data_IF_364613597198
#
_entry.id   IF_364613597198
#
_cell.length_a   1.000
_cell.length_b   1.000
_cell.length_c   1.000
_cell.angle_alpha   90.00
_cell.angle_beta   90.00
_cell.angle_gamma   90.00
#
_symmetry.space_group_name_H-M   'P 1'
#
loop_
_entity.id
_entity.type
_entity.pdbx_description
1 polymer ?
#
# COMPACT_ATOMS: atom_id res chain seq x y z
N UNK A 1 17.78 9.25 -11.39
CA UNK A 1 17.79 8.75 -10.14
C UNK A 1 16.69 9.34 -9.29
N UNK A 2 15.96 10.61 -9.99
CA UNK A 2 15.26 11.38 -8.91
C UNK A 2 13.91 10.98 -8.69
N UNK A 3 13.49 10.15 -9.89
CA UNK A 3 12.14 9.38 -10.69
C UNK A 3 12.29 8.22 -9.68
N UNK A 4 13.58 7.61 -9.15
CA UNK A 4 13.10 6.13 -8.32
C UNK A 4 12.73 6.87 -7.02
N UNK A 5 13.37 7.83 -6.62
CA UNK A 5 13.50 8.46 -5.08
C UNK A 5 12.21 9.08 -4.48
N UNK A 6 11.47 9.56 -6.31
CA UNK A 6 9.72 9.89 -5.88
C UNK A 6 9.04 8.36 -5.61
N UNK A 7 9.69 7.52 -6.17
CA UNK A 7 8.52 6.56 -5.84
C UNK A 7 8.25 5.44 -5.15
N UNK A 8 10.36 5.25 -4.46
CA UNK A 8 10.49 5.11 -3.22
C UNK A 8 9.16 5.68 -2.17
N UNK A 9 9.70 7.19 -2.18
CA UNK A 9 8.95 7.49 -1.40
C UNK A 9 7.38 7.53 -1.39
N UNK A 10 6.80 7.55 -2.52
CA UNK A 10 5.13 7.19 -2.48
C UNK A 10 5.27 6.24 -2.36
N UNK A 11 5.80 5.04 -2.38
CA UNK A 11 5.40 3.43 -1.66
C UNK A 11 5.19 3.56 0.17
N UNK A 12 6.22 3.96 0.43
CA UNK A 12 6.59 3.77 2.05
C UNK A 12 5.41 5.12 2.40
N UNK A 13 5.17 6.00 1.86
CA UNK A 13 3.73 6.89 2.35
C UNK A 13 2.51 5.94 2.31
N UNK A 14 2.17 5.24 1.18
CA UNK A 14 1.10 3.79 0.84
C UNK A 14 1.29 2.76 1.99
N UNK A 15 2.38 2.71 2.22
CA UNK A 15 2.07 1.44 3.24
C UNK A 15 2.21 2.46 4.75
N UNK A 16 2.81 3.20 5.17
CA UNK A 16 1.96 4.02 6.45
C UNK A 16 0.83 3.89 5.93
N UNK A 17 0.18 4.42 5.40
CA UNK A 17 -1.43 4.57 4.96
C UNK A 17 -2.20 3.05 4.95
N UNK A 18 -1.83 1.83 4.53
CA UNK A 18 -2.64 0.72 4.66
C UNK A 18 -2.08 0.21 6.20
N UNK A 19 -1.40 0.23 6.68
CA UNK A 19 -0.82 0.02 8.29
C UNK A 19 -1.62 0.96 9.11
N UNK A 20 -2.09 2.17 9.15
CA UNK A 20 -3.33 3.16 9.65
C UNK A 20 -4.67 2.34 9.32
N UNK A 21 -4.45 1.95 8.14
CA UNK A 21 -6.42 1.24 8.02
C UNK A 21 -6.18 0.11 8.66
N UNK A 22 -5.49 -0.51 8.79
CA UNK A 22 -5.26 -1.73 9.54
C UNK A 22 -5.34 -2.11 10.98
N UNK A 23 -4.15 -1.15 11.38
CA UNK A 23 -4.71 -0.38 12.90
C UNK A 23 -6.14 -0.07 13.35
N UNK A 24 -6.58 1.04 12.57
CA UNK A 24 -8.02 1.34 12.82
C UNK A 24 -9.28 0.32 12.62
N UNK A 25 -9.13 -0.82 11.69
CA UNK A 25 -9.78 -1.63 11.74
C UNK A 25 -9.85 -2.70 13.11
N UNK A 26 -8.63 -2.61 13.95
CA UNK A 26 -9.03 -3.03 14.90
C UNK A 26 -9.69 -2.66 16.27
N UNK A 27 -9.04 -1.29 16.37
CA UNK A 27 -9.46 -0.07 17.19
C UNK A 27 -10.73 -0.49 17.12
N UNK A 28 -11.91 -0.80 18.41
CA UNK A 28 -13.54 -0.82 18.42
C UNK A 28 -13.89 0.16 18.57
N UNK A 29 -13.47 1.40 18.74
CA UNK A 29 -13.91 2.98 19.38
C UNK A 29 -13.61 3.72 17.89
N UNK A 30 -13.21 3.39 16.78
CA UNK A 30 -12.79 4.42 15.89
C UNK A 30 -13.86 4.95 15.31
N UNK A 31 -13.71 6.05 15.62
CA UNK A 31 -15.04 6.93 14.26
C UNK A 31 -14.83 7.26 12.87
N UNK A 32 -15.31 6.37 12.38
CA UNK A 32 -15.29 6.42 10.86
C UNK A 32 -15.45 7.39 10.13
N UNK A 33 -16.37 8.49 11.01
CA UNK A 33 -17.15 10.01 9.83
C UNK A 33 -16.01 10.99 10.04
N UNK A 34 -14.85 10.67 10.87
CA UNK A 34 -13.65 11.62 11.53
C UNK A 34 -12.85 12.02 9.91
N UNK A 35 -12.60 12.88 9.43
CA UNK A 35 -12.15 13.13 8.03
C UNK A 35 -10.68 12.50 7.56
N UNK A 36 -10.05 12.47 8.37
CA UNK A 36 -8.45 11.33 8.55
C UNK A 36 -8.81 9.83 7.90
N UNK A 37 -10.00 9.61 9.09
CA UNK A 37 -10.09 8.23 8.75
C UNK A 37 -10.66 7.79 7.43
N UNK A 38 -11.80 8.54 7.05
CA UNK A 38 -12.28 8.55 5.68
C UNK A 38 -11.66 8.75 4.42
N UNK A 39 -10.31 9.39 4.92
CA UNK A 39 -9.29 9.92 3.82
C UNK A 39 -8.83 8.41 3.37
N UNK A 40 -8.05 8.08 4.58
CA UNK A 40 -7.59 6.75 4.62
C UNK A 40 -8.27 5.60 4.32
N UNK A 41 -9.44 5.37 3.96
CA UNK A 41 -10.07 4.10 3.86
C UNK A 41 -10.45 4.06 2.28
N UNK A 42 -10.56 5.76 1.88
CA UNK A 42 -11.27 6.31 0.39
C UNK A 42 -9.64 5.90 -0.11
N UNK A 43 -8.47 6.34 -0.20
CA UNK A 43 -7.35 6.00 -0.88
C UNK A 43 -7.22 5.03 -0.93
N UNK A 44 -6.91 3.82 -0.31
CA UNK A 44 -6.84 2.47 0.24
C UNK A 44 -7.96 1.71 -0.39
N UNK A 45 -9.39 2.36 -0.70
CA UNK A 45 -10.30 1.27 -0.99
C UNK A 45 -9.71 0.17 -2.52
N UNK A 46 -9.65 1.07 -3.61
CA UNK A 46 -9.71 0.78 -4.93
C UNK A 46 -8.48 -0.89 -4.62
N UNK A 47 -7.49 -0.67 -3.86
CA UNK A 47 -6.50 -1.94 -3.48
C UNK A 47 -7.17 -2.79 -2.75
N UNK A 48 -7.63 -2.28 -1.85
CA UNK A 48 -8.05 -3.57 -0.20
C UNK A 48 -9.32 -3.98 -0.83
N UNK A 49 -10.06 -3.60 -1.25
CA UNK A 49 -11.22 -4.12 -1.73
C UNK A 49 -11.47 -5.68 -2.50
N UNK A 50 -10.71 -5.67 -3.43
CA UNK A 50 -10.31 -7.13 -4.05
C UNK A 50 -10.44 -8.06 -3.11
N UNK A 51 -9.69 -7.96 -2.25
CA UNK A 51 -8.80 -8.81 -1.28
C UNK A 51 -9.96 -9.03 0.50
N UNK A 52 -10.99 -8.44 -0.09
CA UNK A 52 -11.88 -8.41 0.91
C UNK A 52 -12.78 -9.92 0.84
N UNK A 53 -12.58 -10.59 2.20
CA UNK A 53 -13.66 -11.95 1.93
C UNK A 53 -12.47 -13.07 1.78
N UNK A 54 -11.38 -12.77 1.78
CA UNK A 54 -10.66 -13.92 1.42
C UNK A 54 -9.90 -14.83 1.75
N UNK A 55 -9.46 -13.93 3.52
CA UNK A 55 -9.14 -14.70 4.44
C UNK A 55 -10.84 -14.79 5.83
N UNK A 56 -10.99 -16.18 6.38
CA UNK A 56 -12.37 -16.10 6.84
C UNK A 56 -11.76 -14.50 8.25
N UNK A 57 -13.53 -14.12 8.31
CA UNK A 57 -12.87 -13.01 9.66
C UNK A 57 -12.54 -13.46 10.80
N UNK A 58 -11.68 -12.58 11.51
CA UNK A 58 -11.22 -13.00 12.96
C UNK A 58 -11.62 -12.06 13.94
N UNK A 59 -13.47 -11.46 14.35
CA UNK A 59 -13.62 -10.79 15.01
C UNK A 59 -14.09 -9.75 13.74
N UNK A 60 -14.14 -8.50 14.54
CA UNK A 60 -13.91 -7.44 13.20
C UNK A 60 -12.65 -6.95 12.72
N UNK A 61 -11.30 -7.92 12.71
CA UNK A 61 -10.50 -7.21 12.28
C UNK A 61 -10.76 -7.62 10.47
N UNK A 62 -10.08 -6.45 9.72
CA UNK A 62 -9.99 -6.50 8.35
C UNK A 62 -8.63 -6.80 8.16
N UNK A 63 -8.18 -8.29 7.77
CA UNK A 63 -6.73 -8.72 7.49
C UNK A 63 -6.63 -7.66 5.55
N UNK A 64 -7.16 -7.76 5.00
CA UNK A 64 -7.28 -7.51 3.40
C UNK A 64 -6.19 -6.51 3.44
N UNK A 65 -5.83 -6.18 4.07
CA UNK A 65 -4.68 -4.70 4.06
C UNK A 65 -3.10 -5.51 4.41
N UNK A 66 -3.26 -6.29 4.56
CA UNK A 66 -1.93 -7.32 5.21
C UNK A 66 -1.76 -7.82 3.59
N UNK A 67 -2.93 -8.99 2.96
CA UNK A 67 -2.80 -9.56 1.63
C UNK A 67 -2.42 -8.28 0.87
N UNK A 68 -3.03 -7.48 0.90
CA UNK A 68 -2.56 -6.22 -0.04
C UNK A 68 -1.23 -5.53 0.03
N UNK A 69 -0.56 -5.63 1.05
CA UNK A 69 0.43 -5.13 1.49
C UNK A 69 1.69 -6.33 0.77
N UNK A 70 1.69 -7.50 0.85
CA UNK A 70 2.39 -8.73 0.52
C UNK A 70 2.03 -7.94 -1.04
N UNK A 71 1.12 -8.33 -1.82
CA UNK A 71 0.85 -8.18 -3.21
C UNK A 71 1.84 -6.71 -3.88
N UNK A 72 1.58 -5.65 -3.07
CA UNK A 72 1.54 -4.42 -3.30
C UNK A 72 3.69 -4.50 -3.22
N UNK A 73 4.73 -5.12 -2.40
CA UNK A 73 5.64 -5.15 -2.15
C UNK A 73 6.26 -6.15 -2.91
N UNK A 74 5.54 -7.08 -3.44
CA UNK A 74 6.20 -7.83 -4.90
C UNK A 74 6.39 -6.87 -5.87
N UNK A 75 4.79 -6.37 -6.13
CA UNK A 75 4.42 -5.67 -7.34
C UNK A 75 5.26 -4.54 -7.39
N UNK A 76 5.62 -3.61 -5.90
CA UNK A 76 6.94 -2.25 -6.26
C UNK A 76 8.04 -3.06 -6.44
N UNK A 77 8.35 -4.09 -5.72
CA UNK A 77 9.62 -4.53 -6.26
C UNK A 77 10.16 -4.88 -7.26
N UNK A 78 9.59 -5.39 -8.33
CA UNK A 78 9.38 -5.59 -9.81
C UNK A 78 9.48 -4.42 -10.27
N UNK A 79 8.56 -3.49 -10.15
CA UNK A 79 8.53 -1.87 -10.97
C UNK A 79 10.05 -1.34 -10.55
N UNK A 80 10.20 -1.32 -9.38
CA UNK A 80 11.64 -0.54 -8.93
C UNK A 80 13.02 -1.17 -9.60
N UNK A 81 13.08 -2.73 -9.77
CA UNK A 81 14.19 -3.13 -10.65
C UNK A 81 14.00 -2.71 -11.78
N UNK A 82 13.12 -3.02 -12.24
CA UNK A 82 12.85 -2.55 -13.92
C UNK A 82 13.85 -1.20 -14.27
N UNK A 83 12.69 -0.14 -13.52
CA UNK A 83 13.59 1.47 -13.74
C UNK A 83 15.09 1.68 -13.42
N UNK A 84 15.13 0.29 -11.78
CA UNK A 84 16.87 1.00 -12.35
C UNK A 84 17.49 0.30 -13.37
N UNK A 85 17.20 -1.28 -13.86
CA UNK A 85 17.49 -1.55 -15.09
C UNK A 85 17.67 -0.49 -16.59
N UNK A 86 15.98 0.02 -16.31
CA UNK A 86 16.04 1.12 -17.40
C UNK A 86 17.02 2.20 -17.61
N UNK A 87 17.46 2.59 -16.18
CA UNK A 87 18.42 4.14 -15.90
C UNK A 87 19.90 3.68 -16.13
N UNK A 88 20.28 2.32 -15.71
CA UNK A 88 21.39 1.88 -15.61
C UNK A 88 21.74 1.79 -17.28
N UNK A 89 20.67 1.44 -18.46
CA UNK A 89 21.16 1.17 -19.71
C UNK A 89 21.37 2.59 -20.03
N UNK A 90 20.35 3.52 -19.95
CA UNK A 90 20.98 5.19 -20.18
C UNK A 90 21.80 5.77 -20.00
N UNK A 91 22.65 5.11 -18.74
CA UNK A 91 24.23 5.88 -18.25
C UNK A 91 25.01 4.91 -19.25
N UNK A 92 24.93 3.40 -19.38
CA UNK A 92 25.78 2.64 -20.34
C UNK A 92 25.77 3.16 -21.99
N UNK A 93 24.97 3.63 -22.12
CA UNK A 93 24.45 3.43 -24.05
C UNK A 93 24.67 4.50 -23.98
N UNK A 94 24.93 5.56 -23.52
CA UNK A 94 25.42 7.50 -24.49
C UNK A 94 27.50 7.16 -24.11
#
# INVERSE_FOLDING_TARGET
>A
MHLILVLDLLFEIFTWVLIARFLMSWIPSVNYQHPVVRFIYRVTDFVVRPFRGILPPVGNLDFSPIIMFVVLRLAYSLLRRILVMLVLQSALGG
#
